data_IF_279092792662
#
_entry.id   IF_279092792662
#
_cell.length_a   1.000
_cell.length_b   1.000
_cell.length_c   1.000
_cell.angle_alpha   90.00
_cell.angle_beta   90.00
_cell.angle_gamma   90.00
#
_symmetry.space_group_name_H-M   'P 1'
#
loop_
_entity.id
_entity.type
_entity.pdbx_description
1 polymer ?
#
# COMPACT_ATOMS: atom_id res chain seq x y z
N UNK A 1 -5.43 7.62 -22.85
CA UNK A 1 -4.25 6.44 -23.20
C UNK A 1 -3.83 5.94 -24.65
N UNK A 2 -2.89 6.45 -25.25
CA UNK A 2 -1.71 6.57 -26.57
C UNK A 2 -1.35 5.23 -26.77
N UNK A 3 -1.38 4.95 -27.85
CA UNK A 3 -0.11 3.70 -28.49
C UNK A 3 0.54 3.01 -27.50
N UNK A 4 1.47 3.77 -27.16
CA UNK A 4 2.64 3.52 -26.13
C UNK A 4 2.23 2.95 -24.97
N UNK A 5 1.23 3.70 -24.41
CA UNK A 5 0.66 3.15 -22.89
C UNK A 5 0.10 2.18 -23.42
N UNK A 6 -1.02 1.39 -24.41
CA UNK A 6 -1.17 0.12 -24.51
C UNK A 6 -0.36 -0.50 -24.85
N UNK A 7 0.42 -0.67 -25.18
CA UNK A 7 1.92 -1.58 -25.48
C UNK A 7 2.83 -1.83 -24.19
N UNK A 8 2.74 -0.64 -23.46
CA UNK A 8 3.75 -0.79 -21.74
C UNK A 8 2.46 -1.91 -21.08
N UNK A 9 0.75 -1.54 -20.97
CA UNK A 9 -0.02 -2.23 -20.06
C UNK A 9 -0.15 -4.12 -21.29
N UNK A 10 0.39 -4.33 -21.84
CA UNK A 10 -0.05 -5.22 -22.70
C UNK A 10 1.66 -6.38 -22.22
N UNK A 11 2.90 -5.55 -21.97
CA UNK A 11 3.63 -5.94 -21.46
C UNK A 11 3.84 -6.63 -20.36
N UNK A 12 3.07 -5.41 -19.22
CA UNK A 12 3.07 -5.89 -18.12
C UNK A 12 2.93 -7.25 -17.69
N UNK A 13 1.57 -7.23 -18.94
CA UNK A 13 0.97 -9.08 -18.62
C UNK A 13 1.26 -9.80 -19.22
N UNK A 14 2.38 -9.79 -20.23
CA UNK A 14 3.39 -10.95 -20.53
C UNK A 14 3.78 -11.82 -19.59
N UNK A 15 3.81 -13.49 -19.93
CA UNK A 15 4.14 -14.33 -19.31
C UNK A 15 5.47 -14.39 -19.33
N UNK A 16 6.38 -13.45 -20.20
CA UNK A 16 8.04 -13.62 -20.23
C UNK A 16 8.68 -12.23 -19.72
N UNK A 17 9.42 -12.26 -18.65
CA UNK A 17 9.96 -11.89 -17.30
C UNK A 17 10.70 -10.37 -18.96
N UNK A 18 11.01 -10.91 -19.50
CA UNK A 18 12.30 -10.06 -20.39
C UNK A 18 10.98 -8.44 -20.73
N UNK A 19 9.62 -9.15 -21.31
CA UNK A 19 8.71 -8.28 -21.68
C UNK A 19 8.55 -7.18 -20.73
N UNK A 20 8.24 -7.51 -19.56
CA UNK A 20 7.80 -6.88 -18.25
C UNK A 20 8.63 -5.74 -17.82
N UNK A 21 10.13 -6.26 -17.69
CA UNK A 21 11.40 -5.27 -17.44
C UNK A 21 11.71 -4.25 -18.55
N UNK A 22 11.13 -4.69 -20.17
CA UNK A 22 11.17 -3.72 -20.97
C UNK A 22 9.84 -2.57 -20.40
N UNK A 23 8.73 -3.10 -20.07
CA UNK A 23 7.71 -2.24 -19.96
C UNK A 23 7.68 -0.92 -18.64
N UNK A 24 8.32 -2.06 -17.70
CA UNK A 24 8.87 -1.31 -16.49
C UNK A 24 9.59 0.05 -16.23
N UNK A 25 10.65 -0.34 -17.70
CA UNK A 25 11.58 0.89 -17.81
C UNK A 25 10.70 2.05 -18.63
N UNK A 26 9.81 1.45 -19.51
CA UNK A 26 9.02 2.33 -20.52
C UNK A 26 8.12 3.20 -19.44
N UNK A 27 7.51 2.73 -18.44
CA UNK A 27 6.94 3.20 -17.50
C UNK A 27 7.14 4.54 -16.91
N UNK A 28 8.92 4.63 -17.01
CA UNK A 28 9.37 5.84 -16.33
C UNK A 28 9.48 7.23 -17.26
N UNK A 29 8.99 6.80 -18.73
CA UNK A 29 9.14 7.97 -19.56
C UNK A 29 7.83 8.11 -19.97
N UNK A 30 6.90 7.24 -20.16
CA UNK A 30 5.07 7.25 -20.56
C UNK A 30 4.11 6.89 -20.00
N UNK A 31 4.73 6.40 -18.38
CA UNK A 31 3.87 5.60 -17.46
C UNK A 31 2.19 6.94 -17.07
N UNK A 32 1.62 5.99 -16.69
CA UNK A 32 0.42 7.03 -16.16
C UNK A 32 -0.47 6.20 -14.83
N UNK A 33 -1.26 6.93 -14.28
CA UNK A 33 -1.70 6.03 -13.28
C UNK A 33 -2.86 4.87 -13.29
N UNK A 34 -3.32 4.90 -14.45
CA UNK A 34 -3.96 3.89 -15.16
C UNK A 34 -2.80 2.30 -14.95
N UNK A 35 -1.56 2.31 -14.95
CA UNK A 35 -0.68 1.56 -14.93
C UNK A 35 -0.38 0.66 -13.51
N UNK A 36 -0.71 1.77 -12.36
CA UNK A 36 -0.88 1.08 -11.35
C UNK A 36 -1.23 -0.35 -10.83
N UNK A 37 -2.59 -0.92 -11.15
CA UNK A 37 -3.21 -2.11 -10.63
C UNK A 37 -2.38 -2.82 -11.71
N UNK A 38 -1.83 -3.02 -12.93
CA UNK A 38 -1.16 -3.64 -13.66
C UNK A 38 0.35 -4.36 -12.93
N UNK A 39 0.81 -3.05 -12.25
CA UNK A 39 2.45 -3.07 -11.51
C UNK A 39 2.44 -3.65 -10.73
N UNK A 40 1.05 -3.56 -9.74
CA UNK A 40 0.63 -4.49 -8.48
C UNK A 40 0.45 -5.60 -8.67
N UNK A 41 -0.72 -5.95 -9.69
CA UNK A 41 -1.14 -7.71 -9.74
C UNK A 41 0.32 -8.05 -10.63
N UNK A 42 1.32 -7.61 -11.09
CA UNK A 42 2.39 -8.59 -11.10
C UNK A 42 3.70 -8.59 -9.87
N UNK A 43 3.41 -7.81 -8.98
CA UNK A 43 4.19 -8.20 -7.70
C UNK A 43 3.37 -9.41 -6.96
N UNK A 44 1.84 -9.56 -7.07
CA UNK A 44 0.88 -10.07 -6.32
C UNK A 44 1.08 -11.68 -6.79
N UNK A 45 1.29 -11.89 -8.58
CA UNK A 45 1.19 -12.96 -9.19
C UNK A 45 2.49 -13.20 -8.89
N UNK A 46 3.75 -13.22 -8.60
CA UNK A 46 5.31 -13.83 -8.63
C UNK A 46 5.04 -14.16 -7.06
N UNK A 47 5.35 -15.91 -6.69
CA UNK A 47 5.71 -15.73 -5.32
C UNK A 47 6.69 -15.79 -4.93
N UNK A 48 7.84 -15.60 -5.55
CA UNK A 48 9.18 -15.51 -5.43
C UNK A 48 9.83 -13.84 -5.76
N UNK A 49 10.66 -13.40 -5.13
CA UNK A 49 11.79 -12.28 -5.87
C UNK A 49 11.98 -12.69 -7.15
N UNK A 50 11.42 -11.99 -8.17
CA UNK A 50 11.98 -11.86 -9.58
C UNK A 50 12.71 -10.51 -9.86
N UNK A 51 13.97 -10.22 -10.91
CA UNK A 51 14.34 -9.46 -11.36
C UNK A 51 13.01 -7.87 -11.84
N UNK A 52 12.38 -8.74 -12.37
CA UNK A 52 10.74 -8.09 -12.76
C UNK A 52 10.04 -7.16 -11.49
N UNK A 53 9.69 -8.36 -10.77
CA UNK A 53 9.06 -7.81 -9.26
C UNK A 53 9.82 -6.60 -8.29
N UNK A 54 11.18 -6.92 -8.19
CA UNK A 54 12.15 -5.78 -7.63
C UNK A 54 12.14 -4.79 -8.76
N UNK A 55 12.21 -4.63 -9.33
CA UNK A 55 11.96 -3.48 -10.88
C UNK A 55 10.99 -3.02 -10.40
N UNK A 56 9.46 -3.49 -10.43
CA UNK A 56 7.79 -3.24 -10.04
C UNK A 56 7.81 -2.74 -8.87
N UNK A 57 8.38 -3.21 -7.23
CA UNK A 57 8.71 -2.38 -6.33
C UNK A 57 9.58 -0.96 -6.66
N UNK A 58 10.24 -1.13 -7.25
CA UNK A 58 11.60 0.01 -7.68
C UNK A 58 10.70 1.54 -8.39
N UNK A 59 9.53 0.94 -9.15
CA UNK A 59 8.48 1.95 -10.22
C UNK A 59 7.93 2.52 -9.15
N UNK A 60 6.89 1.42 -7.69
CA UNK A 60 5.78 1.99 -7.41
C UNK A 60 6.98 2.90 -6.25
N UNK A 61 8.00 2.60 -5.90
CA UNK A 61 8.47 3.39 -4.68
C UNK A 61 9.31 4.92 -4.80
N UNK A 62 9.26 4.71 -6.33
CA UNK A 62 9.50 6.19 -6.76
C UNK A 62 8.23 7.29 -7.60
N UNK A 63 7.23 6.93 -7.02
CA UNK A 63 5.90 7.65 -7.64
C UNK A 63 6.02 8.83 -6.71
N UNK A 64 6.04 10.05 -7.60
CA UNK A 64 6.05 11.81 -7.55
C UNK A 64 4.25 12.45 -8.01
N UNK A 65 3.61 11.50 -8.96
CA UNK A 65 2.26 11.97 -9.46
C UNK A 65 1.52 11.95 -8.49
N UNK A 66 0.33 12.71 -8.31
CA UNK A 66 -0.64 12.42 -7.28
C UNK A 66 -1.83 11.76 -7.49
N UNK A 67 -2.15 11.86 -8.81
CA UNK A 67 -2.89 11.14 -9.70
C UNK A 67 -2.48 9.68 -9.94
N UNK A 68 -1.17 8.72 -10.00
CA UNK A 68 -0.70 7.34 -9.31
C UNK A 68 -0.73 7.35 -7.92
N UNK A 69 -0.51 8.09 -6.91
CA UNK A 69 -0.47 8.11 -5.49
C UNK A 69 -1.82 7.59 -5.61
N UNK A 70 -2.73 8.71 -5.63
CA UNK A 70 -4.45 7.98 -5.65
C UNK A 70 -4.30 6.94 -6.31
N UNK A 71 -4.20 6.43 -7.29
CA UNK A 71 -4.44 4.96 -8.04
C UNK A 71 -4.34 3.97 -7.05
N UNK A 72 -2.86 4.22 -6.79
CA UNK A 72 -2.40 3.07 -6.09
C UNK A 72 -2.74 3.14 -4.54
N UNK A 73 -3.34 4.19 -3.63
CA UNK A 73 -4.20 4.25 -2.44
C UNK A 73 -5.55 3.12 -2.50
N UNK A 74 -6.25 3.40 -3.55
CA UNK A 74 -7.40 3.01 -4.59
C UNK A 74 -7.20 1.30 -4.48
N UNK A 75 -6.28 0.93 -5.21
CA UNK A 75 -6.01 -0.29 -5.45
C UNK A 75 -5.14 -1.01 -4.51
N UNK A 76 -5.23 -0.80 -3.63
CA UNK A 76 -4.13 -1.51 -2.42
C UNK A 76 -5.22 -2.11 -1.43
N UNK A 77 -6.45 -1.41 -1.19
CA UNK A 77 -8.00 -1.44 -0.29
C UNK A 77 -8.60 -2.84 -0.97
N UNK A 78 -8.63 -3.33 -2.08
CA UNK A 78 -8.79 -4.31 -2.94
C UNK A 78 -8.66 -5.61 -2.36
N UNK A 79 -9.72 -6.70 -2.03
CA UNK A 79 -9.40 -7.92 -1.54
C UNK A 79 -8.04 -9.01 -1.92
N UNK A 80 -7.54 -8.69 -3.41
CA UNK A 80 -6.88 -9.18 -3.72
C UNK A 80 -5.50 -9.15 -3.56
N UNK A 81 -5.25 -7.84 -3.25
CA UNK A 81 -3.84 -7.79 -2.13
C UNK A 81 -3.31 -7.87 -0.77
N UNK A 82 -4.47 -8.66 -0.33
CA UNK A 82 -4.37 -9.00 1.26
C UNK A 82 -3.48 -9.37 2.02
N UNK A 83 -2.85 -10.32 0.68
CA UNK A 83 -1.67 -11.96 1.29
C UNK A 83 -0.50 -10.97 0.98
N UNK A 84 -0.21 -10.25 0.13
CA UNK A 84 0.94 -8.81 0.23
C UNK A 84 0.64 -7.92 1.04
N UNK A 85 -0.22 -7.74 1.31
CA UNK A 85 -0.60 -6.05 2.26
C UNK A 85 0.32 -5.41 3.06
N UNK A 86 1.17 -6.56 3.47
CA UNK A 86 2.62 -5.92 4.00
C UNK A 86 3.51 -4.69 3.23
N UNK A 87 4.01 -5.84 1.81
CA UNK A 87 4.97 -5.30 1.06
C UNK A 87 4.23 -4.05 0.13
N UNK A 88 3.06 -3.94 -0.17
CA UNK A 88 2.06 -2.71 -0.61
C UNK A 88 2.21 -1.41 0.86
N UNK A 89 1.91 -2.28 1.65
CA UNK A 89 1.89 -1.18 3.04
C UNK A 89 3.07 -0.27 2.54
N UNK A 90 4.16 -0.86 2.85
CA UNK A 90 5.47 -0.83 3.60
C UNK A 90 6.04 0.13 1.74
N UNK A 91 5.29 0.02 0.84
CA UNK A 91 5.60 0.87 -0.27
C UNK A 91 5.22 2.64 0.05
N UNK A 92 4.52 2.62 0.88
CA UNK A 92 3.47 4.07 1.21
C UNK A 92 4.80 4.99 1.07
N UNK A 93 5.22 4.22 2.76
CA UNK A 93 6.69 5.12 3.25
C UNK A 93 6.93 5.75 1.97
N UNK A 94 7.89 4.03 1.66
CA UNK A 94 8.88 4.21 0.69
C UNK A 94 8.83 5.23 -0.20
N UNK A 95 7.51 5.60 -0.66
CA UNK A 95 7.17 6.51 -1.58
C UNK A 95 7.31 7.80 -1.43
N UNK A 96 6.93 8.36 -0.18
CA UNK A 96 6.38 8.96 0.35
C UNK A 96 5.14 9.59 -0.03
N UNK A 97 4.50 8.77 -0.27
CA UNK A 97 3.20 9.01 -0.70
C UNK A 97 2.21 9.70 0.51
N UNK A 98 1.71 10.39 0.38
CA UNK A 98 0.53 11.35 1.32
C UNK A 98 -0.56 10.53 1.89
N UNK A 99 -0.90 9.79 2.79
CA UNK A 99 -1.67 8.66 2.84
C UNK A 99 -2.58 9.29 4.15
N UNK A 100 -2.56 10.43 4.49
CA UNK A 100 -2.95 10.74 5.54
C UNK A 100 -4.44 10.75 5.91
N UNK A 101 -5.47 10.96 4.84
CA UNK A 101 -6.49 11.04 4.25
C UNK A 101 -7.12 9.51 4.04
N UNK A 102 -6.62 8.74 3.79
CA UNK A 102 -6.85 6.80 3.95
C UNK A 102 -6.39 6.51 5.05
N UNK A 103 -5.57 7.07 6.20
CA UNK A 103 -4.97 5.75 7.64
C UNK A 103 -6.24 5.14 7.81
N UNK A 104 -7.23 5.15 7.58
CA UNK A 104 -8.79 4.14 8.45
C UNK A 104 -8.80 3.33 7.37
N UNK A 105 -8.48 2.94 5.92
CA UNK A 105 -8.48 2.04 5.07
C UNK A 105 -6.80 1.20 5.15
N UNK A 106 -6.04 1.91 5.31
CA UNK A 106 -5.02 1.62 5.71
C UNK A 106 -4.76 0.63 7.34
N UNK A 107 -5.25 1.21 8.13
CA UNK A 107 -5.74 0.05 9.29
C UNK A 107 -6.69 -0.72 9.19
N UNK A 108 -7.44 -0.83 8.87
CA UNK A 108 -8.58 -2.28 7.86
C UNK A 108 -7.64 -2.63 7.48
N UNK A 109 -6.93 -2.69 6.42
CA UNK A 109 -6.25 -3.52 5.33
C UNK A 109 -4.92 -3.90 6.28
N UNK A 110 -4.57 -3.48 7.38
CA UNK A 110 -3.85 -4.00 8.02
C UNK A 110 -4.76 -5.35 9.11
N UNK A 111 -5.22 -4.82 9.63
CA UNK A 111 -6.18 -5.52 10.66
C UNK A 111 -6.31 -7.23 9.76
N UNK A 112 -6.63 -7.21 8.78
CA UNK A 112 -6.99 -8.51 7.95
C UNK A 112 -5.53 -8.82 7.81
N UNK A 113 -4.62 -8.43 7.54
CA UNK A 113 -3.31 -9.08 7.22
C UNK A 113 -2.70 -9.53 8.12
N UNK A 114 -0.98 -9.74 8.11
CA UNK A 114 -0.22 -10.17 8.94
C UNK A 114 0.13 -9.33 10.42
N UNK A 115 1.38 -9.48 10.97
CA UNK A 115 1.77 -9.21 11.88
C UNK A 115 2.26 -8.09 11.36
N UNK A 116 3.43 -8.00 9.95
CA UNK A 116 4.39 -7.27 9.11
C UNK A 116 3.32 -5.71 8.53
N UNK A 117 2.06 -5.87 7.99
CA UNK A 117 1.02 -5.35 7.48
C UNK A 117 0.83 -4.23 8.61
N UNK A 118 0.70 -4.37 10.24
CA UNK A 118 0.16 -3.36 11.18
C UNK A 118 1.40 -2.33 11.71
N UNK A 119 2.77 -3.49 11.43
CA UNK A 119 4.00 -2.52 11.97
C UNK A 119 4.01 -1.71 10.52
N UNK A 120 3.93 -1.60 9.16
CA UNK A 120 4.10 -0.81 7.85
C UNK A 120 3.12 0.41 8.71
N UNK A 121 1.74 -0.35 8.87
CA UNK A 121 0.99 1.27 8.98
C UNK A 121 0.95 2.33 10.46
N UNK A 122 1.75 1.74 11.78
CA UNK A 122 2.61 2.34 12.40
C UNK A 122 3.51 3.25 11.98
N UNK A 123 4.60 2.54 11.30
CA UNK A 123 5.53 3.27 10.15
C UNK A 123 5.30 4.44 9.49
N UNK A 124 3.99 4.33 8.71
CA UNK A 124 3.25 4.86 7.62
C UNK A 124 2.36 6.63 8.96
N UNK A 125 1.79 6.05 9.79
CA UNK A 125 1.34 6.78 10.98
C UNK A 125 2.60 8.12 11.48
N UNK A 126 3.64 7.17 12.60
CA UNK A 126 5.13 7.90 12.59
C UNK A 126 5.69 8.33 11.66
N UNK A 127 5.44 8.52 10.41
CA UNK A 127 6.69 9.40 9.22
C UNK A 127 5.54 10.37 8.49
N UNK A 128 3.98 10.22 9.01
CA UNK A 128 3.32 11.30 8.48
C UNK A 128 3.70 12.43 8.41
N UNK A 129 4.01 13.44 7.20
CA UNK A 129 3.92 14.96 7.49
C UNK A 129 3.39 15.64 7.67
N UNK A 130 1.87 15.16 7.65
CA UNK A 130 0.89 16.00 7.53
C UNK A 130 0.22 16.05 8.48
N UNK A 131 -0.83 16.59 9.25
CA UNK A 131 -1.98 16.37 10.27
C UNK A 131 -2.77 14.98 9.39
N UNK A 132 -3.20 13.90 10.24
CA UNK A 132 -4.30 13.13 10.32
C UNK A 132 -5.25 13.45 10.73
N UNK A 133 -6.24 13.62 9.43
CA UNK A 133 -7.85 14.25 9.92
C UNK A 133 -8.60 13.44 10.70
N UNK A 134 -9.89 13.66 12.15
CA UNK A 134 -9.65 13.43 13.33
C UNK A 134 -10.74 12.12 12.63
N UNK A 135 -11.43 12.28 11.60
CA UNK A 135 -12.62 10.95 11.07
C UNK A 135 -11.88 9.76 10.94
N UNK A 136 -10.40 10.19 10.49
CA UNK A 136 -9.68 9.07 10.15
C UNK A 136 -8.84 8.20 11.25
N UNK A 137 -8.94 8.98 11.88
CA UNK A 137 -7.90 8.55 13.73
C UNK A 137 -9.34 7.74 14.26
N UNK A 138 -10.55 8.55 14.32
CA UNK A 138 -11.45 7.87 14.95
C UNK A 138 -12.10 6.63 14.60
N UNK A 139 -12.29 6.19 13.08
CA UNK A 139 -12.67 5.07 12.54
C UNK A 139 -11.00 3.91 13.11
N UNK A 140 -9.98 4.47 12.73
CA UNK A 140 -9.07 3.61 12.74
C UNK A 140 -9.16 3.43 14.75
N UNK A 141 -9.36 3.53 15.25
CA UNK A 141 -9.59 3.61 16.93
C UNK A 141 -10.48 2.03 17.18
N UNK A 142 -11.91 2.73 15.97
CA UNK A 142 -13.07 1.74 16.31
C UNK A 142 -12.35 0.70 16.02
N UNK A 143 -12.06 0.66 14.74
CA UNK A 143 -11.62 -0.82 13.99
C UNK A 143 -10.15 -1.27 14.85
N UNK A 144 -9.88 -0.93 15.42
CA UNK A 144 -8.75 -1.66 16.33
C UNK A 144 -9.25 -2.23 17.52
N UNK A 145 -10.32 -1.70 18.08
CA UNK A 145 -11.15 -1.64 19.70
C UNK A 145 -11.70 -3.04 18.63
N UNK A 146 -12.52 -2.86 18.08
CA UNK A 146 -13.50 -3.99 17.81
C UNK A 146 -12.40 -5.41 17.16
N UNK A 147 -11.53 -4.82 16.54
CA UNK A 147 -10.06 -6.23 16.26
C UNK A 147 -10.22 -7.13 17.62
N UNK A 148 -9.37 -6.56 18.31
CA UNK A 148 -9.49 -6.95 19.81
C UNK A 148 -9.89 -7.54 20.52
N UNK A 149 -11.73 -6.58 20.30
CA UNK A 149 -12.38 -7.36 21.51
C UNK A 149 -13.10 -8.79 20.12
N UNK A 150 -12.83 -9.03 19.39
CA UNK A 150 -12.66 -10.15 18.98
C UNK A 150 -11.87 -11.14 18.56
N UNK A 151 -10.69 -10.58 19.09
CA UNK A 151 -9.22 -11.89 18.65
C UNK A 151 -8.81 -11.49 19.98
N UNK A 152 -9.51 -11.66 21.22
CA UNK A 152 -8.35 -11.82 22.62
C UNK A 152 -6.98 -12.77 22.76
N UNK A 153 -6.84 -14.17 21.45
CA UNK A 153 -6.01 -14.82 21.57
C UNK A 153 -4.94 -14.85 20.50
N UNK A 154 -5.26 -13.65 19.50
CA UNK A 154 -4.34 -13.38 18.15
C UNK A 154 -3.45 -12.89 18.93
N UNK A 155 -2.09 -13.24 17.98
CA UNK A 155 -0.54 -12.71 18.26
C UNK A 155 -0.30 -11.92 17.31
N UNK A 156 -1.65 -10.91 17.21
CA UNK A 156 -1.48 -9.37 16.32
C UNK A 156 -2.21 -8.93 17.79
N UNK A 157 -2.40 -9.38 18.67
CA UNK A 157 -2.87 -8.57 20.01
C UNK A 157 -2.02 -7.34 20.04
N UNK A 158 -0.80 -7.34 20.92
CA UNK A 158 0.13 -6.72 21.29
C UNK A 158 0.62 -5.51 20.32
N UNK A 159 0.72 -5.23 19.16
CA UNK A 159 1.31 -4.82 18.16
C UNK A 159 -0.16 -3.77 17.55
N UNK A 160 -1.15 -4.56 17.29
CA UNK A 160 -2.57 -3.54 17.40
C UNK A 160 -2.85 -2.72 18.86
N UNK A 161 -2.49 -3.25 19.91
CA UNK A 161 -2.89 -2.37 21.18
C UNK A 161 -1.70 -1.76 20.80
N UNK A 162 -0.16 -1.38 20.15
CA UNK A 162 0.39 -0.30 19.87
C UNK A 162 -0.20 0.64 18.62
N UNK A 163 -0.45 0.16 17.65
CA UNK A 163 -0.72 0.56 17.25
C UNK A 163 -2.29 1.70 17.43
N UNK A 164 -3.25 1.15 18.05
CA UNK A 164 -4.35 1.82 19.44
C UNK A 164 -3.65 2.92 20.22
N UNK A 165 -2.81 2.75 20.72
CA UNK A 165 -2.00 3.27 21.84
C UNK A 165 -1.30 5.08 20.89
N UNK A 166 -0.48 4.65 19.68
CA UNK A 166 -0.05 5.81 18.50
C UNK A 166 -1.70 6.61 18.05
N UNK A 167 -2.64 6.06 17.76
CA UNK A 167 -3.75 6.36 17.58
C UNK A 167 -4.45 7.75 18.15
N UNK A 168 -4.27 7.15 19.82
CA UNK A 168 -4.81 7.88 20.83
C UNK A 168 -3.86 9.16 21.23
N UNK A 169 -2.26 9.24 21.42
CA UNK A 169 -1.66 10.22 20.94
C UNK A 169 -1.71 11.18 19.96
N UNK A 170 -2.17 10.86 18.36
CA UNK A 170 -2.12 11.96 17.70
C UNK A 170 -3.26 12.59 17.59
N UNK A 171 -4.88 11.85 18.24
CA UNK A 171 -5.64 12.13 18.47
C UNK A 171 -6.03 13.52 19.93
N UNK A 172 -4.73 13.57 20.44
CA UNK A 172 -4.35 14.45 21.22
C UNK A 172 -3.61 15.79 21.03
N UNK A 173 -3.34 15.83 20.16
CA UNK A 173 -2.47 17.04 18.59
C UNK A 173 -3.47 17.84 18.01
N UNK A 174 -4.39 17.30 17.73
CA UNK A 174 -5.49 17.66 16.56
C UNK A 174 -6.73 18.57 17.30
#
# INVERSE_FOLDING_TARGET
MNTKQKEILKNLSSPIEKDVLKALTDVKQHGSAAMIPAIMKHIMEEEESTEASDKAKEVLSSLKDSEAQNAYLDELIKPEYQEKSATYLGLIWQAGIKAENHVSNLVKCALKGDFNSVFEVITIIENSENEIPEPEILESQIACKLYLDNNAKSQKKEIVENLLQLLDQTDTYN
#
